data_IF_207741126697
#
_entry.id   IF_207741126697
#
_cell.length_a   1.000
_cell.length_b   1.000
_cell.length_c   1.000
_cell.angle_alpha   90.00
_cell.angle_beta   90.00
_cell.angle_gamma   90.00
#
_symmetry.space_group_name_H-M   'P 1'
#
loop_
_entity.id
_entity.type
_entity.pdbx_description
1 polymer ?
#
# COMPACT_ATOMS: atom_id res chain seq x y z
N UNK A 1 -6.93 11.54 -7.20
CA UNK A 1 -7.10 12.41 -5.78
C UNK A 1 -6.20 11.84 -4.83
N UNK A 2 -5.62 12.78 -3.57
CA UNK A 2 -4.50 12.50 -2.95
C UNK A 2 -5.27 12.55 -1.16
N UNK A 3 -4.81 11.55 -0.30
CA UNK A 3 -5.29 10.76 0.62
C UNK A 3 -4.57 10.69 1.87
N UNK A 4 -4.46 11.34 2.85
CA UNK A 4 -3.38 11.08 3.91
C UNK A 4 -3.93 9.62 4.27
N UNK A 5 -4.94 8.67 3.88
CA UNK A 5 -4.93 6.95 4.50
C UNK A 5 -3.34 6.43 2.81
N UNK A 6 -3.45 6.61 1.80
CA UNK A 6 -2.42 6.19 0.90
C UNK A 6 -1.39 6.77 1.17
N UNK A 7 -1.33 8.04 1.50
CA UNK A 7 0.36 8.68 2.30
C UNK A 7 1.02 7.78 3.13
N UNK A 8 0.12 7.06 4.45
CA UNK A 8 0.49 6.25 5.39
C UNK A 8 0.76 4.94 4.82
N UNK A 9 -0.13 4.31 3.99
CA UNK A 9 0.38 3.16 2.93
C UNK A 9 1.07 3.09 2.38
N UNK A 10 1.92 4.07 1.48
CA UNK A 10 2.89 4.61 1.05
C UNK A 10 4.14 4.16 1.47
N UNK A 11 4.01 5.32 2.83
CA UNK A 11 5.05 5.60 3.65
C UNK A 11 5.35 3.75 4.44
N UNK A 12 4.50 3.06 4.69
CA UNK A 12 4.39 2.04 5.55
C UNK A 12 4.89 1.03 4.53
N UNK A 13 4.35 0.79 3.42
CA UNK A 13 5.10 -0.17 2.52
C UNK A 13 6.52 0.20 1.84
N UNK A 14 6.94 1.24 1.80
CA UNK A 14 8.28 1.51 1.85
C UNK A 14 9.39 0.94 3.03
N UNK A 15 8.59 1.10 4.06
CA UNK A 15 9.40 0.92 5.30
C UNK A 15 9.13 -0.68 5.89
N UNK A 16 9.16 -1.28 4.91
CA UNK A 16 8.46 -2.98 5.22
C UNK A 16 9.32 -3.40 3.43
N UNK A 17 10.14 -2.70 3.17
CA UNK A 17 10.66 -3.11 1.65
C UNK A 17 10.40 -2.87 0.77
N UNK A 18 9.39 -2.62 0.68
CA UNK A 18 8.11 -2.56 -0.94
C UNK A 18 8.50 -0.87 -1.88
N UNK A 19 9.62 -0.90 -2.04
CA UNK A 19 10.20 0.35 -2.94
C UNK A 19 9.40 0.98 -3.85
N UNK A 20 9.40 0.12 -4.75
CA UNK A 20 8.75 -0.19 -6.09
C UNK A 20 7.20 0.94 -5.64
N UNK A 21 6.88 1.36 -4.04
CA UNK A 21 5.53 2.11 -4.08
C UNK A 21 5.70 3.63 -4.69
N UNK A 22 6.89 4.05 -5.26
CA UNK A 22 7.21 5.23 -5.50
C UNK A 22 7.61 6.38 -4.10
N UNK A 23 7.70 7.67 -4.57
CA UNK A 23 7.42 8.93 -3.33
C UNK A 23 5.62 8.21 -2.33
N UNK A 24 5.95 8.67 -0.99
CA UNK A 24 4.66 8.65 -0.36
C UNK A 24 4.47 10.25 -0.43
N UNK A 25 3.44 10.26 -1.45
CA UNK A 25 3.04 11.97 -1.93
C UNK A 25 1.00 11.72 -1.42
N UNK A 26 0.98 10.40 -1.48
CA UNK A 26 -0.61 10.42 -0.75
C UNK A 26 -1.66 9.93 -2.59
N UNK A 27 -0.91 10.27 -3.28
CA UNK A 27 -1.27 9.64 -4.74
C UNK A 27 -1.92 8.25 -5.07
N UNK A 28 -2.93 7.99 -5.15
CA UNK A 28 -3.43 6.37 -5.99
C UNK A 28 -2.74 5.89 -7.14
N UNK A 29 -1.21 5.93 -7.63
CA UNK A 29 -1.20 5.85 -9.03
C UNK A 29 -0.66 4.27 -9.22
N UNK A 30 -0.34 4.16 -10.22
CA UNK A 30 0.46 2.46 -10.67
C UNK A 30 1.05 1.71 -10.03
N UNK A 31 2.13 2.56 -9.41
CA UNK A 31 3.42 2.49 -8.79
C UNK A 31 2.97 1.86 -7.38
N UNK A 32 2.00 2.45 -7.04
CA UNK A 32 0.65 2.19 -5.38
C UNK A 32 0.07 1.29 -5.66
N UNK A 33 -0.51 1.13 -6.47
CA UNK A 33 -1.21 -0.38 -6.78
C UNK A 33 -0.61 -1.83 -6.65
N UNK A 34 1.12 -1.42 -7.43
CA UNK A 34 1.62 -2.32 -7.97
C UNK A 34 2.19 -2.68 -6.98
N UNK A 35 3.06 -1.87 -5.73
CA UNK A 35 3.40 -2.11 -4.32
C UNK A 35 2.34 -2.84 -3.42
N UNK A 36 0.78 -2.46 -3.92
CA UNK A 36 -0.21 -3.19 -2.71
C UNK A 36 0.00 -4.90 -3.22
N UNK A 37 -0.47 -5.31 -4.48
CA UNK A 37 -0.60 -6.35 -5.17
C UNK A 37 0.66 -6.91 -4.79
N UNK A 38 1.99 -6.95 -4.57
CA UNK A 38 3.15 -7.43 -4.41
C UNK A 38 3.37 -7.54 -2.30
N UNK A 39 2.52 -6.48 -1.81
CA UNK A 39 2.19 -6.51 -0.52
C UNK A 39 1.98 -7.76 -0.08
N UNK A 40 0.58 -7.87 -0.47
CA UNK A 40 -0.84 -8.37 -0.29
C UNK A 40 -0.42 -9.99 -0.64
N UNK A 41 0.60 -10.16 -1.51
CA UNK A 41 0.97 -11.40 -2.25
C UNK A 41 2.15 -11.89 -1.24
N UNK A 42 2.79 -11.19 -0.70
CA UNK A 42 3.96 -11.67 -0.06
C UNK A 42 3.22 -12.13 1.68
N UNK A 43 2.36 -11.49 2.08
CA UNK A 43 1.59 -11.38 3.60
C UNK A 43 0.07 -12.62 3.53
N UNK A 44 0.00 -13.10 1.72
CA UNK A 44 -1.26 -14.14 2.08
C UNK A 44 -2.42 -13.65 1.89
N UNK A 45 -2.43 -12.38 1.72
CA UNK A 45 -3.52 -11.53 1.57
C UNK A 45 -4.39 -11.53 0.33
N UNK A 46 -5.41 -11.29 -0.60
CA UNK A 46 -6.62 -11.45 -1.67
C UNK A 46 -5.78 -10.18 -2.45
N UNK A 47 -5.04 -10.30 -3.13
CA UNK A 47 -4.06 -9.47 -4.48
C UNK A 47 -5.20 -8.45 -5.39
N UNK A 48 -5.78 -7.78 -3.97
CA UNK A 48 -6.98 -6.72 -5.11
C UNK A 48 -6.40 -5.76 -5.31
N UNK A 49 -4.65 -5.93 -4.98
CA UNK A 49 -4.13 -4.12 -5.45
C UNK A 49 -4.62 -2.89 -4.69
N UNK A 50 -6.04 -3.06 -3.88
CA UNK A 50 -6.35 -1.75 -3.13
C UNK A 50 -5.98 -1.38 -1.84
N UNK A 51 -6.09 -0.31 -1.33
CA UNK A 51 -5.90 -0.35 -0.12
C UNK A 51 -7.29 -0.49 0.80
N UNK A 52 -7.99 -1.80 0.18
CA UNK A 52 -9.14 -2.42 1.47
C UNK A 52 -8.90 -2.64 2.84
N UNK A 53 -9.91 -2.90 3.44
CA UNK A 53 -10.08 -3.06 4.95
C UNK A 53 -9.04 -4.21 5.50
N UNK A 54 -8.83 -5.36 4.77
CA UNK A 54 -8.29 -6.11 5.51
C UNK A 54 -6.43 -5.82 4.78
N UNK A 55 -6.23 -5.07 4.00
CA UNK A 55 -4.69 -4.38 3.78
C UNK A 55 -4.33 -3.42 4.67
N UNK A 56 -5.10 -2.31 5.18
CA UNK A 56 -5.04 -1.49 5.96
C UNK A 56 -4.99 -2.12 7.16
N UNK A 57 -5.78 -3.37 7.93
CA UNK A 57 -5.40 -3.81 9.21
C UNK A 57 -4.01 -4.18 8.85
N UNK A 58 -3.46 -4.99 8.22
CA UNK A 58 -2.21 -5.91 8.23
C UNK A 58 -1.06 -4.70 8.18
N UNK A 59 -1.49 -3.54 7.77
CA UNK A 59 -0.45 -2.33 7.30
C UNK A 59 -0.64 -1.82 9.11
N UNK A 60 -1.37 -2.00 10.08
CA UNK A 60 -1.56 -1.19 10.89
C UNK A 60 -2.31 0.30 10.77
N UNK A 61 -3.28 0.13 10.01
CA UNK A 61 -3.65 1.76 9.30
C UNK A 61 -5.29 2.33 9.99
N UNK A 62 -5.47 1.07 10.76
CA UNK A 62 -6.88 1.36 11.48
C UNK A 62 -7.02 2.29 12.42
#
# INVERSE_FOLDING_TARGET
>A
MRSKGILRAQARLKALGFSGVGPADGAFGAATQSALKAYQQATGLSVTGQLDLATQASLSLS
#
